data_IF_356349288329
#
_entry.id   IF_356349288329
#
_cell.length_a   1.000
_cell.length_b   1.000
_cell.length_c   1.000
_cell.angle_alpha   90.00
_cell.angle_beta   90.00
_cell.angle_gamma   90.00
#
_symmetry.space_group_name_H-M   'P 1'
#
loop_
_entity.id
_entity.type
_entity.pdbx_description
1 polymer ?
#
# COMPACT_ATOMS: atom_id res chain seq x y z
N UNK A 1 -2.74 5.79 -19.01
CA UNK A 1 -2.31 4.36 -18.55
C UNK A 1 -3.38 4.19 -17.31
N UNK A 2 -3.98 3.26 -17.48
CA UNK A 2 -4.85 2.65 -16.38
C UNK A 2 -4.77 1.54 -15.79
N UNK A 3 -4.85 0.85 -14.75
CA UNK A 3 -4.46 0.15 -13.69
C UNK A 3 -5.79 -0.61 -12.91
N UNK A 4 -5.97 -2.06 -13.28
CA UNK A 4 -6.87 -2.95 -12.60
C UNK A 4 -6.34 -3.75 -11.33
N UNK A 5 -6.91 -3.56 -9.73
CA UNK A 5 -6.00 -4.43 -8.91
C UNK A 5 -7.09 -4.62 -8.06
N UNK A 6 -6.85 -5.32 -6.82
CA UNK A 6 -7.32 -6.14 -5.74
C UNK A 6 -7.00 -5.71 -4.41
N UNK A 7 -7.48 -4.93 -4.00
CA UNK A 7 -7.04 -4.38 -2.62
C UNK A 7 -8.03 -5.02 -1.36
N UNK A 8 -7.70 -5.48 0.00
CA UNK A 8 -8.81 -6.13 0.51
C UNK A 8 -10.46 -6.66 0.10
N UNK A 9 -9.89 -7.28 -1.10
CA UNK A 9 -11.26 -8.21 -1.56
C UNK A 9 -11.90 -7.11 -2.60
N UNK A 10 -11.49 -5.91 -2.50
CA UNK A 10 -12.14 -4.94 -3.83
C UNK A 10 -11.88 -4.56 -4.91
N UNK A 11 -11.94 -4.65 -5.85
CA UNK A 11 -11.58 -4.62 -7.55
C UNK A 11 -11.57 -3.09 -7.28
N UNK A 12 -10.85 -2.30 -7.64
CA UNK A 12 -9.99 -0.99 -8.27
C UNK A 12 -9.72 -0.75 -9.20
N UNK A 13 -9.48 0.25 -9.93
CA UNK A 13 -8.99 0.94 -11.08
C UNK A 13 -8.29 1.87 -10.91
N UNK A 14 -6.95 2.31 -10.95
CA UNK A 14 -6.29 3.30 -10.39
C UNK A 14 -5.90 3.66 -12.39
N UNK A 15 -5.93 4.91 -12.11
CA UNK A 15 -5.36 5.87 -13.54
C UNK A 15 -4.79 7.22 -13.31
N UNK A 16 -4.18 7.84 -13.83
CA UNK A 16 -3.97 9.55 -14.03
C UNK A 16 -4.91 10.03 -15.18
N UNK A 17 -5.62 11.21 -14.73
CA UNK A 17 -6.22 12.06 -15.57
C UNK A 17 -5.90 13.29 -16.42
N UNK A 18 -6.43 13.88 -16.81
CA UNK A 18 -6.24 14.58 -18.12
C UNK A 18 -4.65 15.99 -17.13
N UNK A 19 -5.18 16.21 -15.84
CA UNK A 19 -4.13 16.58 -15.21
C UNK A 19 -3.38 16.60 -14.72
N UNK A 20 -2.59 14.83 -14.49
CA UNK A 20 -2.11 13.79 -14.15
C UNK A 20 -1.74 13.61 -12.82
N UNK A 21 -3.39 13.89 -12.51
CA UNK A 21 -3.64 13.86 -10.75
C UNK A 21 -4.05 12.18 -10.90
N UNK A 22 -3.51 11.51 -10.06
CA UNK A 22 -3.82 9.78 -10.02
C UNK A 22 -5.03 9.91 -8.99
N UNK A 23 -5.86 8.97 -9.74
CA UNK A 23 -7.76 8.80 -9.09
C UNK A 23 -7.71 7.31 -8.95
N UNK A 24 -8.22 6.88 -8.02
CA UNK A 24 -8.86 5.82 -7.66
C UNK A 24 -10.43 5.50 -8.03
N UNK A 25 -10.76 4.52 -8.75
CA UNK A 25 -12.41 4.11 -8.34
C UNK A 25 -12.57 2.70 -7.92
N UNK A 26 -14.34 2.33 -7.55
CA UNK A 26 -14.39 0.94 -7.28
C UNK A 26 -14.11 0.52 -9.09
N UNK A 27 -13.14 -0.58 -9.38
CA UNK A 27 -13.55 -1.01 -10.61
C UNK A 27 -15.19 -1.73 -11.26
N UNK A 28 -15.85 -0.77 -11.05
CA UNK A 28 -17.21 -1.10 -11.59
C UNK A 28 -18.41 -0.12 -12.14
N UNK A 29 -18.67 0.28 -13.27
CA UNK A 29 -19.25 1.08 -14.00
C UNK A 29 -21.31 1.75 -13.36
N UNK A 30 -20.80 2.31 -12.67
CA UNK A 30 -22.95 2.55 -12.02
C UNK A 30 -23.76 2.32 -12.99
N UNK A 31 -23.61 2.30 -14.54
CA UNK A 31 -24.47 1.70 -15.48
C UNK A 31 -25.00 0.17 -15.47
N UNK A 32 -24.10 -0.97 -15.96
CA UNK A 32 -24.06 -1.76 -16.01
C UNK A 32 -23.10 -3.14 -15.36
N UNK A 33 -22.49 -2.49 -14.87
CA UNK A 33 -21.14 -3.22 -13.75
C UNK A 33 -20.53 -3.02 -14.24
N UNK A 34 -19.80 -3.01 -15.70
CA UNK A 34 -18.40 -3.35 -16.68
C UNK A 34 -17.37 -2.75 -15.74
N UNK A 35 -16.31 -3.57 -15.58
CA UNK A 35 -15.19 -3.39 -15.42
C UNK A 35 -14.55 -1.99 -16.18
N UNK A 36 -13.94 -0.93 -15.07
CA UNK A 36 -13.59 0.38 -15.53
C UNK A 36 -12.12 0.17 -16.10
N UNK A 37 -11.49 -0.76 -15.49
CA UNK A 37 -9.83 -1.29 -15.72
C UNK A 37 -9.67 -1.88 -17.14
N UNK A 38 -11.10 -2.22 -17.90
CA UNK A 38 -10.65 -2.59 -19.28
C UNK A 38 -11.47 -1.25 -20.29
N UNK A 39 -11.28 -0.20 -19.14
CA UNK A 39 -12.19 0.82 -20.28
C UNK A 39 -10.53 1.75 -20.82
N UNK A 40 -11.11 2.91 -20.91
CA UNK A 40 -9.62 3.88 -21.77
C UNK A 40 -10.04 5.50 -21.15
N UNK A 41 -9.01 6.26 -21.71
CA UNK A 41 -9.06 7.74 -21.19
C UNK A 41 -8.97 8.53 -22.45
N UNK A 42 -10.64 9.11 -22.29
CA UNK A 42 -10.94 10.13 -23.43
C UNK A 42 -10.74 11.58 -22.81
N UNK A 43 -9.69 12.50 -23.01
CA UNK A 43 -9.68 13.91 -23.00
C UNK A 43 -9.40 13.97 -21.17
N UNK A 44 -8.96 12.80 -20.72
CA UNK A 44 -8.58 12.76 -18.96
C UNK A 44 -9.56 11.64 -18.36
N UNK A 45 -9.94 11.56 -18.89
CA UNK A 45 -11.84 10.93 -18.13
C UNK A 45 -11.56 9.30 -18.23
N UNK A 46 -12.08 8.44 -17.04
CA UNK A 46 -11.91 7.23 -17.31
C UNK A 46 -13.35 6.83 -18.04
N UNK A 47 -13.81 6.54 -19.28
CA UNK A 47 -14.44 5.87 -20.16
C UNK A 47 -14.59 4.41 -20.03
N UNK A 48 -16.01 3.98 -19.68
CA UNK A 48 -16.40 2.43 -19.49
C UNK A 48 -16.95 1.57 -21.54
N UNK A 49 -16.15 1.14 -22.00
CA UNK A 49 -16.28 0.25 -23.24
C UNK A 49 -17.43 -0.25 -23.08
N UNK A 50 -17.87 -0.24 -22.34
CA UNK A 50 -19.44 -0.84 -22.68
C UNK A 50 -20.56 -0.01 -23.59
N UNK A 51 -20.62 1.48 -22.78
CA UNK A 51 -21.88 2.25 -23.49
C UNK A 51 -20.72 3.36 -23.67
N UNK A 52 -19.67 3.84 -23.47
CA UNK A 52 -19.11 4.89 -23.52
C UNK A 52 -18.90 5.68 -22.18
N UNK A 53 -19.79 5.68 -21.06
CA UNK A 53 -19.63 6.14 -20.14
C UNK A 53 -18.63 6.67 -19.28
N UNK A 54 -18.66 8.56 -19.46
CA UNK A 54 -17.31 8.81 -18.72
C UNK A 54 -17.32 9.04 -17.28
N UNK A 55 -16.50 8.90 -16.70
CA UNK A 55 -16.21 9.50 -15.35
C UNK A 55 -14.74 10.11 -14.86
N UNK A 56 -15.10 11.43 -13.93
CA UNK A 56 -13.98 12.44 -13.65
C UNK A 56 -14.25 12.56 -12.41
N UNK A 57 -13.38 13.06 -11.49
CA UNK A 57 -12.95 13.79 -10.36
C UNK A 57 -13.40 12.55 -9.18
N UNK A 58 -14.18 13.04 -8.73
CA UNK A 58 -14.49 11.98 -7.46
C UNK A 58 -15.74 11.28 -7.73
N UNK A 59 -15.62 10.49 -8.87
CA UNK A 59 -16.04 9.46 -9.20
C UNK A 59 -17.67 9.80 -10.58
N UNK A 60 -18.02 11.35 -10.76
CA UNK A 60 -19.08 11.82 -11.24
C UNK A 60 -18.78 11.37 -12.38
N UNK A 61 -19.96 11.06 -13.08
CA UNK A 61 -20.16 10.80 -15.09
C UNK A 61 -20.82 12.14 -15.34
N UNK A 62 -20.14 12.37 -16.49
CA UNK A 62 -19.64 13.64 -17.03
C UNK A 62 -20.05 13.34 -18.56
N UNK A 63 -20.62 12.47 -19.09
CA UNK A 63 -20.56 11.91 -20.65
C UNK A 63 -21.68 10.66 -20.44
N UNK A 64 -22.28 10.95 -21.09
CA UNK A 64 -23.29 9.96 -21.85
C UNK A 64 -23.56 9.91 -23.33
N UNK A 65 -23.08 9.37 -23.78
CA UNK A 65 -23.39 9.27 -25.41
C UNK A 65 -24.44 9.04 -26.00
N UNK A 66 -25.45 8.58 -25.03
CA UNK A 66 -26.94 8.01 -25.38
C UNK A 66 -27.84 8.81 -24.43
N UNK A 67 -27.23 9.71 -24.18
CA UNK A 67 -28.44 11.03 -23.48
C UNK A 67 -28.57 11.80 -24.14
N UNK A 68 -30.06 12.49 -24.68
CA UNK A 68 -30.24 13.93 -25.87
C UNK A 68 -29.52 14.82 -24.89
N UNK A 69 -29.30 15.68 -25.77
CA UNK A 69 -28.45 16.64 -25.28
C UNK A 69 -28.91 18.00 -23.87
N UNK A 70 -30.64 18.01 -24.49
CA UNK A 70 -31.32 18.75 -23.43
C UNK A 70 -31.65 17.94 -21.96
N UNK A 71 -31.19 16.49 -21.99
CA UNK A 71 -31.28 15.74 -20.95
C UNK A 71 -30.59 15.93 -20.01
N UNK A 72 -30.53 15.98 -18.65
CA UNK A 72 -29.59 16.06 -17.44
C UNK A 72 -29.13 14.51 -17.37
N UNK A 73 -27.73 14.42 -16.76
CA UNK A 73 -27.18 13.07 -16.17
C UNK A 73 -27.85 12.90 -14.99
N UNK A 74 -28.01 11.68 -14.51
CA UNK A 74 -28.88 11.45 -13.02
C UNK A 74 -27.71 11.64 -12.24
N UNK A 75 -28.02 12.33 -11.16
CA UNK A 75 -27.14 12.54 -10.13
C UNK A 75 -26.48 10.88 -8.93
N UNK A 76 -27.14 10.21 -9.28
CA UNK A 76 -26.63 8.83 -8.88
C UNK A 76 -25.64 7.91 -10.20
N UNK A 77 -25.37 8.76 -11.49
CA UNK A 77 -24.89 8.01 -12.54
C UNK A 77 -23.23 8.69 -11.63
N UNK A 78 -22.80 8.19 -10.60
CA UNK A 78 -21.46 8.17 -10.29
C UNK A 78 -21.06 6.82 -9.62
N UNK A 79 -19.92 6.73 -10.10
CA UNK A 79 -18.99 6.02 -9.61
C UNK A 79 -17.94 5.64 -8.13
N UNK A 80 -18.06 4.58 -6.79
CA UNK A 80 -17.39 5.10 -6.25
C UNK A 80 -16.01 5.16 -6.09
N UNK A 81 -15.77 6.79 -5.40
CA UNK A 81 -13.96 7.16 -5.65
C UNK A 81 -13.52 7.32 -4.66
N UNK A 82 -11.98 6.66 -3.95
CA UNK A 82 -10.79 6.02 -3.84
C UNK A 82 -10.54 7.89 -3.22
N UNK A 83 -9.89 8.18 -2.13
CA UNK A 83 -8.73 8.68 -2.10
C UNK A 83 -7.46 8.26 -2.10
N UNK A 84 -6.04 9.18 -2.92
CA UNK A 84 -5.38 8.17 -2.86
C UNK A 84 -4.20 9.53 -2.81
N UNK A 85 -3.19 8.96 -2.42
CA UNK A 85 -1.83 9.63 -2.22
C UNK A 85 -0.83 8.78 -3.04
N UNK A 86 0.25 9.67 -3.16
CA UNK A 86 1.66 8.90 -3.57
C UNK A 86 2.35 9.76 -2.49
N UNK A 87 3.24 8.70 -1.89
CA UNK A 87 4.17 9.39 -0.90
C UNK A 87 5.33 8.22 -1.31
N UNK A 88 6.88 8.27 -1.28
CA UNK A 88 7.88 7.54 -0.97
C UNK A 88 7.91 6.23 -1.80
N UNK A 89 7.67 6.62 -3.24
CA UNK A 89 7.14 5.66 -4.23
C UNK A 89 6.53 4.55 -4.59
N UNK A 90 5.32 5.06 -3.24
CA UNK A 90 3.94 3.86 -2.93
C UNK A 90 2.52 4.88 -3.32
N UNK A 91 1.98 4.25 -3.82
CA UNK A 91 0.39 4.63 -4.03
C UNK A 91 -0.11 4.24 -3.05
N UNK A 92 -0.98 4.99 -2.59
CA UNK A 92 -1.75 4.48 -1.02
C UNK A 92 -3.23 5.32 -1.01
N UNK A 93 -4.09 4.20 -1.12
CA UNK A 93 -5.50 3.58 -1.51
C UNK A 93 -6.28 4.27 0.15
N UNK A 94 -6.90 5.16 0.36
CA UNK A 94 -7.54 5.25 1.65
C UNK A 94 -9.14 4.15 1.29
N UNK A 95 -8.51 2.62 2.03
CA UNK A 95 -9.99 2.06 1.81
C UNK A 95 -11.59 2.75 2.79
N UNK A 96 -11.40 3.47 3.35
CA UNK A 96 -12.54 4.01 4.51
C UNK A 96 -13.83 5.26 4.05
N UNK A 97 -14.68 4.60 3.50
CA UNK A 97 -15.33 5.87 2.78
C UNK A 97 -16.36 6.78 4.80
N UNK A 98 -16.06 5.52 5.69
CA UNK A 98 -16.78 5.95 7.00
C UNK A 98 -16.18 7.15 7.11
N UNK A 99 -14.65 7.24 7.07
CA UNK A 99 -13.57 7.93 8.28
C UNK A 99 -12.97 8.46 7.44
N UNK A 100 -12.22 10.13 7.34
CA UNK A 100 -11.59 10.71 6.39
C UNK A 100 -10.32 10.28 6.79
N UNK A 101 -9.54 10.10 5.25
CA UNK A 101 -7.88 9.80 5.93
C UNK A 101 -7.29 10.80 6.42
N UNK A 102 -6.54 10.24 7.43
CA UNK A 102 -5.56 11.01 8.31
C UNK A 102 -3.89 10.90 7.69
N UNK A 103 -3.94 12.41 7.34
CA UNK A 103 -1.97 12.43 6.34
C UNK A 103 -1.56 12.22 7.40
N UNK A 104 -1.66 12.52 8.68
CA UNK A 104 -0.48 12.10 9.48
C UNK A 104 -0.09 10.66 10.22
N UNK A 105 -1.57 9.87 9.21
CA UNK A 105 -1.17 8.24 9.56
C UNK A 105 -0.45 7.68 8.18
N UNK A 106 -0.19 8.43 7.31
CA UNK A 106 0.65 7.75 6.26
C UNK A 106 2.08 7.67 6.51
N UNK A 107 2.64 5.81 6.60
CA UNK A 107 4.14 6.08 7.04
C UNK A 107 4.87 6.86 6.31
N UNK A 108 6.22 7.34 7.14
CA UNK A 108 6.98 8.38 6.90
C UNK A 108 8.45 7.53 7.16
N UNK A 109 9.19 7.55 6.19
CA UNK A 109 10.54 7.15 6.29
C UNK A 109 11.61 8.04 6.10
N UNK A 110 12.11 8.30 7.18
CA UNK A 110 12.52 10.27 6.91
C UNK A 110 14.23 9.87 6.27
N UNK A 111 14.62 8.78 5.69
CA UNK A 111 16.07 7.97 5.01
C UNK A 111 15.20 8.27 3.51
N UNK A 112 14.21 8.06 3.38
CA UNK A 112 14.28 7.90 1.37
C UNK A 112 14.81 8.91 0.42
N UNK A 113 14.52 10.07 0.96
CA UNK A 113 14.99 11.30 0.18
C UNK A 113 16.36 12.07 -0.03
N UNK A 114 16.74 11.05 1.32
CA UNK A 114 18.09 11.74 2.26
C UNK A 114 19.33 11.70 1.10
N UNK A 115 19.78 12.89 1.25
CA UNK A 115 21.31 12.50 0.25
C UNK A 115 22.06 11.96 1.21
N UNK A 116 22.92 11.16 0.32
CA UNK A 116 23.64 9.60 0.80
C UNK A 116 22.95 8.74 0.96
N UNK A 117 21.85 8.52 0.68
CA UNK A 117 21.00 7.59 0.94
C UNK A 117 21.02 6.90 -0.77
N UNK A 118 19.79 5.45 -1.00
CA UNK A 118 19.72 5.45 -2.57
C UNK A 118 18.43 4.27 -1.80
N UNK A 119 17.13 4.21 -2.62
CA UNK A 119 16.38 3.37 -2.43
C UNK A 119 15.85 2.12 -3.46
N UNK A 120 15.87 1.20 -3.44
CA UNK A 120 15.42 0.21 -3.90
C UNK A 120 13.75 -0.54 -3.13
N UNK A 121 13.08 -0.83 -4.37
CA UNK A 121 11.61 -0.96 -4.07
C UNK A 121 11.35 -2.57 -5.09
N UNK A 122 10.80 -3.42 -4.16
CA UNK A 122 10.24 -4.83 -5.20
C UNK A 122 9.16 -5.00 -4.50
N UNK A 123 8.31 -5.66 -5.79
CA UNK A 123 6.93 -6.00 -5.23
C UNK A 123 6.86 -7.51 -5.44
N UNK A 124 6.46 -8.62 -3.83
CA UNK A 124 5.98 -9.35 -3.74
C UNK A 124 4.62 -10.12 -3.87
N UNK A 125 4.09 -10.95 -4.96
CA UNK A 125 2.65 -11.26 -4.44
C UNK A 125 3.40 -12.75 -3.79
N UNK A 126 2.35 -12.77 -3.12
CA UNK A 126 2.69 -14.10 -1.26
C UNK A 126 1.39 -14.28 -1.23
N UNK A 127 0.94 -15.95 -1.49
CA UNK A 127 -0.07 -16.52 -1.40
C UNK A 127 -0.20 -16.58 0.24
N UNK A 128 -0.58 -15.35 1.17
CA UNK A 128 -0.67 -15.44 2.36
C UNK A 128 -1.21 -14.47 2.92
N UNK A 129 -1.58 -14.27 3.66
CA UNK A 129 -2.20 -12.95 4.63
C UNK A 129 -1.39 -12.28 4.68
N UNK A 130 -1.08 -10.58 5.20
CA UNK A 130 -0.25 -9.87 5.24
C UNK A 130 -0.28 -9.58 6.33
N UNK A 131 -0.55 -10.17 7.81
CA UNK A 131 -0.20 -10.14 9.18
C UNK A 131 1.05 -11.11 9.32
N UNK A 132 1.15 -12.22 8.30
CA UNK A 132 1.92 -13.44 8.42
C UNK A 132 3.00 -13.08 8.38
N UNK A 133 3.20 -12.13 6.87
CA UNK A 133 4.32 -11.43 6.60
C UNK A 133 4.43 -10.59 7.65
N UNK A 134 3.87 -9.39 8.64
CA UNK A 134 4.46 -8.57 9.50
C UNK A 134 5.42 -9.33 10.50
N UNK A 135 4.45 -10.43 10.71
CA UNK A 135 5.08 -11.11 12.02
C UNK A 135 5.85 -12.08 11.53
N UNK A 136 6.44 -12.36 10.27
CA UNK A 136 7.85 -12.97 10.23
C UNK A 136 9.00 -11.79 9.90
N UNK A 137 8.80 -10.31 9.37
CA UNK A 137 9.49 -9.48 9.37
C UNK A 137 9.87 -8.61 10.88
N UNK A 138 8.79 -8.51 12.41
CA UNK A 138 9.27 -8.66 13.47
C UNK A 138 10.17 -10.00 14.20
N UNK A 139 10.44 -10.81 13.79
CA UNK A 139 10.99 -12.11 14.38
C UNK A 139 12.12 -12.62 14.00
N UNK A 140 13.38 -11.82 14.59
CA UNK A 140 14.35 -12.16 14.54
C UNK A 140 15.03 -13.19 14.95
N UNK A 141 14.77 -14.37 15.31
CA UNK A 141 14.52 -15.36 15.55
C UNK A 141 14.98 -16.88 14.43
N UNK A 142 13.85 -16.34 13.55
CA UNK A 142 14.01 -17.09 12.01
C UNK A 142 15.23 -16.25 11.37
N UNK A 143 15.75 -15.80 11.52
CA UNK A 143 17.36 -15.31 10.95
C UNK A 143 18.21 -16.32 10.30
N UNK A 144 18.67 -16.99 11.52
CA UNK A 144 20.25 -17.86 11.41
C UNK A 144 19.48 -19.15 10.47
N UNK A 145 17.84 -19.29 10.45
CA UNK A 145 17.34 -20.60 10.07
C UNK A 145 16.72 -20.16 8.63
N UNK A 146 16.15 -19.54 8.22
CA UNK A 146 15.47 -19.19 6.66
C UNK A 146 16.71 -18.50 5.99
N UNK A 147 17.52 -17.77 6.52
CA UNK A 147 18.34 -17.38 5.58
C UNK A 147 19.52 -18.14 5.78
N UNK A 148 19.80 -19.26 6.04
CA UNK A 148 20.99 -20.43 5.99
C UNK A 148 21.86 -19.81 4.65
N UNK A 149 23.30 -19.37 4.80
CA UNK A 149 23.81 -19.50 3.24
C UNK A 149 23.32 -18.51 2.29
N UNK A 150 22.22 -17.87 2.99
CA UNK A 150 21.95 -16.78 2.03
C UNK A 150 22.30 -15.44 2.48
N UNK A 151 22.30 -15.13 3.77
CA UNK A 151 23.34 -13.78 4.04
C UNK A 151 24.44 -13.99 5.01
N UNK A 152 24.84 -12.64 4.41
CA UNK A 152 26.75 -13.06 4.98
C UNK A 152 26.90 -13.29 6.19
N UNK A 153 26.01 -12.63 7.31
CA UNK A 153 25.89 -13.45 8.36
C UNK A 153 24.99 -14.27 9.27
N UNK A 154 24.42 -14.82 8.50
CA UNK A 154 23.25 -16.02 8.75
C UNK A 154 23.56 -17.65 8.88
N UNK A 155 23.76 -18.24 9.95
CA UNK A 155 23.91 -19.40 9.67
C UNK A 155 23.03 -20.25 10.82
N UNK A 156 23.15 -21.69 9.84
CA UNK A 156 21.62 -22.31 11.10
C UNK A 156 22.23 -22.77 12.31
N UNK A 157 23.98 -22.58 12.12
CA UNK A 157 24.81 -23.07 13.83
C UNK A 157 24.62 -22.18 14.92
N UNK A 158 24.42 -20.82 14.40
CA UNK A 158 23.84 -19.61 15.18
C UNK A 158 22.51 -19.55 15.79
N UNK A 159 21.92 -20.90 15.73
CA UNK A 159 20.17 -20.61 15.98
C UNK A 159 20.37 -20.74 17.87
N UNK A 160 19.79 -19.73 18.66
CA UNK A 160 20.22 -19.83 20.03
C UNK A 160 18.79 -19.16 20.16
N UNK A 161 18.76 -18.85 22.17
CA UNK A 161 17.56 -18.28 22.36
C UNK A 161 18.01 -16.79 22.16
N UNK A 162 17.06 -16.13 21.62
CA UNK A 162 17.18 -14.72 21.75
C UNK A 162 16.63 -13.86 22.77
N UNK A 163 17.38 -13.01 23.63
CA UNK A 163 16.91 -11.81 24.73
C UNK A 163 16.38 -10.65 23.60
N UNK A 164 15.30 -10.17 23.98
CA UNK A 164 14.51 -9.13 23.05
C UNK A 164 14.29 -7.84 24.41
N UNK A 165 14.21 -6.41 24.58
CA UNK A 165 14.54 -5.72 25.48
C UNK A 165 13.39 -4.69 25.24
N UNK A 166 12.20 -5.24 25.36
CA UNK A 166 11.40 -3.49 25.38
C UNK A 166 11.34 -2.51 25.56
N UNK A 167 12.09 -1.45 24.90
CA UNK A 167 12.35 -0.10 25.12
C UNK A 167 10.80 0.90 24.90
N UNK A 168 10.12 0.64 23.95
CA UNK A 168 9.00 1.37 24.08
C UNK A 168 7.45 0.63 23.74
N UNK A 169 6.51 0.98 24.36
CA UNK A 169 5.03 0.05 23.81
C UNK A 169 3.88 1.88 23.47
N UNK A 170 3.47 1.68 22.61
CA UNK A 170 2.55 2.07 22.20
C UNK A 170 0.86 1.57 21.50
N UNK A 171 0.02 2.25 21.45
CA UNK A 171 -1.63 1.47 20.84
C UNK A 171 -1.06 1.60 19.68
N UNK A 172 -0.25 1.53 18.74
CA UNK A 172 0.30 0.77 17.45
C UNK A 172 1.53 0.43 17.36
N UNK A 173 2.00 -0.08 18.32
CA UNK A 173 3.58 -1.15 17.72
C UNK A 173 4.64 -1.03 19.00
N UNK A 174 5.85 -1.08 18.74
CA UNK A 174 6.74 -1.35 19.63
C UNK A 174 8.04 -1.24 19.25
N UNK A 175 8.85 -1.04 19.92
CA UNK A 175 10.53 -0.90 19.93
C UNK A 175 11.33 -1.57 20.83
N UNK A 176 12.43 -1.78 20.76
CA UNK A 176 13.41 -2.45 21.20
C UNK A 176 14.85 -2.44 21.10
N UNK A 177 15.77 -3.40 21.87
CA UNK A 177 17.06 -4.05 21.16
C UNK A 177 16.48 -5.85 21.62
N UNK A 178 17.56 -6.09 21.05
CA UNK A 178 17.86 -6.99 20.28
C UNK A 178 19.35 -8.16 20.38
N UNK A 179 19.17 -9.41 20.91
CA UNK A 179 20.58 -10.02 20.70
C UNK A 179 20.98 -11.04 21.20
N UNK A 180 21.90 -12.05 20.77
CA UNK A 180 21.77 -13.17 21.35
C UNK A 180 22.22 -13.81 23.22
N UNK A 181 21.41 -14.22 23.70
CA UNK A 181 21.25 -14.34 24.74
C UNK A 181 23.19 -15.02 25.63
N UNK A 182 23.55 -16.03 25.03
CA UNK A 182 24.99 -16.31 25.40
C UNK A 182 25.82 -14.27 25.28
N UNK A 183 25.15 -13.86 24.63
CA UNK A 183 26.71 -12.48 24.64
C UNK A 183 26.09 -11.16 25.72
N UNK A 184 24.82 -11.49 25.56
CA UNK A 184 24.16 -10.89 26.81
C UNK A 184 24.34 -9.12 25.67
N UNK A 185 24.49 -8.86 25.09
CA UNK A 185 24.66 -7.52 24.62
C UNK A 185 23.21 -7.66 23.68
N UNK A 186 22.57 -6.32 23.40
CA UNK A 186 21.45 -6.10 22.29
C UNK A 186 22.20 -5.54 21.15
N UNK A 187 22.57 -5.66 20.54
CA UNK A 187 23.01 -4.86 19.33
C UNK A 187 22.48 -4.31 18.38
N UNK A 188 21.05 -5.16 17.89
CA UNK A 188 20.17 -5.04 17.05
C UNK A 188 19.05 -4.17 17.78
N UNK A 189 18.81 -3.03 16.81
CA UNK A 189 17.22 -2.11 16.96
C UNK A 189 16.15 -2.95 16.11
N UNK A 190 15.19 -3.15 16.86
CA UNK A 190 13.94 -3.39 15.76
C UNK A 190 12.63 -2.43 16.20
N UNK A 191 11.57 -1.78 15.90
CA UNK A 191 10.90 -0.96 16.16
C UNK A 191 9.44 -1.57 14.52
N UNK A 192 8.56 -1.80 15.26
CA UNK A 192 7.40 -1.57 14.24
C UNK A 192 6.27 -0.53 14.88
N UNK A 193 6.29 -0.54 14.00
CA UNK A 193 4.70 0.81 13.83
C UNK A 193 3.67 0.66 13.08
N UNK A 194 2.19 0.41 13.48
CA UNK A 194 1.31 -0.02 12.24
C UNK A 194 1.11 1.19 11.67
N UNK A 195 0.62 1.30 10.33
CA UNK A 195 0.01 -0.35 9.72
C UNK A 195 0.68 -1.27 9.25
N UNK A 196 2.32 -0.96 9.56
CA UNK A 196 3.17 -1.98 8.60
C UNK A 196 5.01 -1.38 8.42
N UNK A 197 5.23 -0.50 8.85
CA UNK A 197 6.71 0.13 9.25
C UNK A 197 6.87 -0.83 9.95
N UNK A 198 8.47 -1.90 9.25
CA UNK A 198 9.04 -2.03 10.23
C UNK A 198 10.70 -1.42 10.09
N UNK A 199 11.20 -1.22 11.07
CA UNK A 199 12.48 -0.54 11.24
C UNK A 199 13.44 -1.17 12.13
N UNK A 200 14.62 -1.63 11.42
CA UNK A 200 15.88 -2.52 11.91
C UNK A 200 17.08 -1.63 11.37
N UNK A 201 17.87 -1.78 12.42
CA UNK A 201 19.42 -1.05 12.82
C UNK A 201 20.14 -2.34 13.56
N UNK A 202 21.77 -2.51 13.04
CA UNK A 202 22.42 -2.56 13.53
C UNK A 202 23.72 -2.16 13.99
N UNK A 203 24.61 -2.07 15.21
CA UNK A 203 25.24 -1.87 15.12
C UNK A 203 26.68 -2.88 14.07
N UNK A 204 26.90 -2.00 12.99
CA UNK A 204 28.06 -2.13 12.36
C UNK A 204 29.36 -2.34 13.57
#
# INVERSE_FOLDING_TARGET
MHLGLTVFDKQLVLYRDGSGLLRCYEDRCSHRLAKLSEGQLIDGRLECLYHGWQFQGQGKCVEIPQLPSDAKIPKAACVKAYEVRYSQGVVWVWMSHKKPPKPNKLPWFQNFDRPGFDNSSTIHDLPYEHSILLENLMDPAHIPISHDRTGFTAKRENAQPLRFEVTERTDRGFAGYWGEAKDQSLPYFLRFEAPGVVETQGNL
#
